data_IF_915126438123
#
_entry.id   IF_915126438123
#
_cell.length_a   1.000
_cell.length_b   1.000
_cell.length_c   1.000
_cell.angle_alpha   90.00
_cell.angle_beta   90.00
_cell.angle_gamma   90.00
#
_symmetry.space_group_name_H-M   'P 1'
#
loop_
_entity.id
_entity.type
_entity.pdbx_description
1 polymer ?
#
# COMPACT_ATOMS: atom_id res chain seq x y z
N UNK A 1 10.76 -3.48 25.04
CA UNK A 1 10.48 -4.87 23.55
C UNK A 1 11.27 -5.92 23.90
N UNK A 2 12.58 -5.70 24.59
CA UNK A 2 13.99 -6.81 24.42
C UNK A 2 13.21 -8.37 24.77
N UNK A 3 12.14 -8.56 26.02
CA UNK A 3 11.68 -9.64 26.52
C UNK A 3 10.55 -9.97 26.08
N UNK A 4 9.64 -9.45 24.53
CA UNK A 4 8.44 -9.47 23.82
C UNK A 4 8.41 -10.71 22.75
N UNK A 5 7.65 -11.70 22.82
CA UNK A 5 7.69 -12.77 21.78
C UNK A 5 7.51 -11.76 20.80
N UNK A 6 7.76 -12.48 19.73
CA UNK A 6 7.63 -12.25 18.23
C UNK A 6 6.35 -12.84 17.50
N UNK A 7 5.65 -11.90 16.51
CA UNK A 7 4.36 -12.31 15.61
C UNK A 7 5.03 -12.51 14.17
N UNK A 8 3.99 -13.12 13.30
CA UNK A 8 4.21 -12.93 12.00
C UNK A 8 4.09 -11.98 11.07
N UNK A 9 3.13 -11.39 11.51
CA UNK A 9 2.27 -10.12 10.87
C UNK A 9 1.89 -8.88 11.44
N UNK A 10 2.58 -7.48 10.87
CA UNK A 10 2.46 -6.82 11.51
C UNK A 10 0.97 -6.29 12.03
N UNK A 11 -0.25 -6.63 11.40
CA UNK A 11 -1.12 -6.41 11.60
C UNK A 11 -2.29 -7.71 11.74
N UNK A 12 -3.10 -7.99 12.20
CA UNK A 12 -3.93 -9.34 12.47
C UNK A 12 -5.23 -9.19 11.99
N UNK A 13 -5.37 -9.92 11.15
CA UNK A 13 -6.81 -10.08 10.05
C UNK A 13 -8.26 -9.52 10.97
N UNK A 14 -7.90 -9.72 12.12
CA UNK A 14 -9.30 -9.84 12.99
C UNK A 14 -9.05 -8.24 14.24
N UNK A 15 -7.73 -7.69 13.39
CA UNK A 15 -7.98 -6.55 14.39
C UNK A 15 -8.67 -5.41 13.21
N UNK A 16 -9.49 -4.75 14.26
CA UNK A 16 -10.55 -3.51 13.51
C UNK A 16 -9.97 -2.57 14.19
N UNK A 17 -9.61 -0.88 13.99
CA UNK A 17 -9.30 0.26 14.70
C UNK A 17 -10.32 0.80 13.97
N UNK A 18 -11.21 1.94 14.76
CA UNK A 18 -11.79 3.06 14.86
C UNK A 18 -11.92 4.13 16.11
N UNK A 19 -12.46 5.19 15.39
CA UNK A 19 -12.65 6.24 16.33
C UNK A 19 -13.72 5.99 17.48
N UNK A 20 -14.18 4.96 17.56
CA UNK A 20 -14.85 4.13 18.94
C UNK A 20 -13.55 3.66 19.63
N UNK A 21 -12.78 3.09 19.55
CA UNK A 21 -11.65 2.80 20.28
C UNK A 21 -10.30 4.09 20.38
N UNK A 22 -10.78 5.09 20.45
CA UNK A 22 -9.72 6.43 20.93
C UNK A 22 -10.48 6.64 22.68
N UNK A 23 -9.90 7.14 23.25
CA UNK A 23 -9.99 6.87 25.15
C UNK A 23 -11.59 8.27 25.11
N UNK A 24 -12.08 7.44 26.19
CA UNK A 24 -13.18 8.08 26.59
C UNK A 24 -14.05 9.35 27.51
N UNK A 25 -12.56 8.89 28.70
CA UNK A 25 -12.71 9.13 29.95
C UNK A 25 -11.03 9.78 30.05
N UNK A 26 -11.31 10.99 30.93
CA UNK A 26 -9.61 11.70 31.30
C UNK A 26 -8.86 10.96 32.16
N UNK A 27 -9.42 9.69 32.49
CA UNK A 27 -8.35 8.91 33.64
C UNK A 27 -7.57 7.97 32.23
N UNK A 28 -8.42 7.02 31.00
CA UNK A 28 -7.49 6.80 29.69
C UNK A 28 -6.82 8.07 28.86
N UNK A 29 -7.59 9.10 29.18
CA UNK A 29 -6.70 10.22 28.49
C UNK A 29 -4.87 10.13 29.21
N UNK A 30 -5.57 10.77 30.87
CA UNK A 30 -4.08 10.64 30.88
C UNK A 30 -2.99 9.47 31.24
N UNK A 31 -3.86 8.53 30.77
CA UNK A 31 -2.43 7.35 31.08
C UNK A 31 -1.69 7.06 29.30
N UNK A 32 -3.17 7.34 28.22
CA UNK A 32 -2.20 7.40 27.00
C UNK A 32 -1.56 8.63 26.90
N UNK A 33 -1.41 9.79 27.41
CA UNK A 33 -0.94 11.16 27.34
C UNK A 33 0.96 10.29 27.68
N UNK A 34 1.43 9.59 28.52
CA UNK A 34 2.56 9.13 29.00
C UNK A 34 3.00 8.13 28.04
N UNK A 35 2.10 7.47 27.21
CA UNK A 35 2.57 6.32 25.91
C UNK A 35 3.11 7.45 25.03
N UNK A 36 4.18 6.73 24.46
CA UNK A 36 4.71 7.51 23.35
C UNK A 36 4.20 7.33 21.79
N UNK A 37 2.98 7.34 21.98
CA UNK A 37 2.33 6.79 20.50
C UNK A 37 2.95 7.43 19.57
N UNK A 38 2.91 8.79 19.40
CA UNK A 38 2.99 9.39 18.08
C UNK A 38 4.82 9.44 17.77
N UNK A 39 5.44 9.14 18.86
CA UNK A 39 6.87 9.69 18.62
C UNK A 39 7.41 8.15 18.20
N UNK A 40 6.40 6.78 18.81
CA UNK A 40 6.65 5.46 18.44
C UNK A 40 5.93 5.26 16.90
N UNK A 41 4.97 6.10 16.46
CA UNK A 41 4.85 5.74 14.73
C UNK A 41 5.40 6.57 13.84
N UNK A 42 6.10 8.02 14.23
CA UNK A 42 7.12 8.71 13.24
C UNK A 42 8.62 7.39 13.22
N UNK A 43 9.01 6.85 14.54
CA UNK A 43 9.84 5.83 14.33
C UNK A 43 9.31 5.04 13.10
N UNK A 44 8.35 4.31 13.41
CA UNK A 44 8.12 3.41 12.28
C UNK A 44 7.95 3.54 10.70
N UNK A 45 7.41 4.71 11.09
CA UNK A 45 7.24 5.24 9.53
C UNK A 45 8.58 5.38 8.57
N UNK A 46 10.03 5.79 9.83
CA UNK A 46 11.21 5.74 9.14
C UNK A 46 11.01 4.47 8.23
N UNK A 47 11.26 3.77 9.37
CA UNK A 47 11.07 2.06 8.50
C UNK A 47 10.67 1.68 7.54
N UNK A 48 9.48 1.91 7.47
CA UNK A 48 8.29 1.73 6.66
C UNK A 48 8.81 2.60 5.22
N UNK A 49 9.09 4.00 5.59
CA UNK A 49 9.75 4.51 4.19
C UNK A 49 10.34 4.09 3.28
N UNK A 50 11.71 3.81 4.29
CA UNK A 50 13.56 3.82 3.68
C UNK A 50 13.23 1.86 3.37
N UNK A 51 12.72 1.12 3.91
CA UNK A 51 13.41 -0.65 4.21
C UNK A 51 12.30 -1.11 4.51
N UNK A 52 11.16 -1.13 4.73
CA UNK A 52 10.55 -2.18 5.32
C UNK A 52 8.69 -1.80 4.65
N UNK A 53 8.79 -2.02 3.26
CA UNK A 53 7.55 -1.95 2.55
C UNK A 53 6.43 -2.94 3.71
N UNK A 54 6.50 -3.58 3.92
CA UNK A 54 5.82 -4.77 4.32
C UNK A 54 5.03 -4.09 6.07
N UNK A 55 5.71 -3.30 6.53
CA UNK A 55 5.10 -2.08 7.66
C UNK A 55 3.90 -1.15 6.80
N UNK A 56 3.66 -1.26 5.68
CA UNK A 56 3.20 0.18 4.90
C UNK A 56 1.67 0.58 5.30
N UNK A 57 0.69 -0.89 5.34
CA UNK A 57 -0.28 -0.57 5.62
C UNK A 57 -0.40 -0.44 7.08
N UNK A 58 0.26 -1.35 8.08
CA UNK A 58 0.01 -1.89 9.80
C UNK A 58 0.28 -0.13 9.94
N UNK A 59 1.37 0.45 9.28
CA UNK A 59 2.10 1.89 10.06
C UNK A 59 0.88 3.19 9.58
N UNK A 60 0.36 2.82 8.24
CA UNK A 60 -0.88 3.74 7.68
C UNK A 60 -2.41 3.48 8.24
N UNK A 61 -1.98 2.35 8.99
CA UNK A 61 -3.72 2.97 9.87
C UNK A 61 -3.21 3.10 11.01
N UNK A 62 -2.45 2.86 11.82
CA UNK A 62 -2.18 3.37 13.17
C UNK A 62 -2.45 4.86 13.43
N UNK A 63 -1.34 5.29 12.56
CA UNK A 63 -1.18 6.56 12.03
C UNK A 63 -2.47 7.83 11.86
N UNK A 64 -3.42 7.00 11.51
CA UNK A 64 -4.55 7.86 11.42
C UNK A 64 -5.75 8.30 12.74
N UNK A 65 -5.01 7.40 13.81
CA UNK A 65 -5.57 7.83 15.41
C UNK A 65 -4.26 8.72 16.19
N UNK A 66 -3.33 9.38 15.90
CA UNK A 66 -2.18 9.69 16.38
C UNK A 66 -2.68 11.44 17.27
N UNK A 67 -3.52 11.47 16.45
CA UNK A 67 -4.46 12.78 17.39
C UNK A 67 -5.19 12.49 18.56
N UNK A 68 -5.36 11.36 18.56
CA UNK A 68 -6.60 10.74 19.73
C UNK A 68 -6.61 9.11 19.81
N UNK A 69 -5.23 8.97 20.36
CA UNK A 69 -5.29 7.34 20.41
C UNK A 69 -5.98 6.72 21.55
N UNK A 70 -6.02 5.25 21.59
CA UNK A 70 -6.33 4.79 22.48
C UNK A 70 -5.58 3.62 23.25
N UNK A 71 -6.30 3.03 24.12
CA UNK A 71 -5.29 1.49 24.27
C UNK A 71 -5.46 0.67 23.37
N UNK A 72 -6.56 0.05 22.66
CA UNK A 72 -6.49 -0.95 21.68
C UNK A 72 -5.67 -0.06 20.38
N UNK A 73 -5.47 0.97 20.19
CA UNK A 73 -4.80 1.51 18.97
C UNK A 73 -3.02 1.28 19.77
N UNK A 74 -2.34 1.66 20.44
CA UNK A 74 -1.11 1.39 21.33
C UNK A 74 -1.03 -0.39 21.24
N UNK A 75 -2.01 -1.09 21.57
CA UNK A 75 -2.22 -2.45 21.39
C UNK A 75 -1.56 -2.91 19.48
N UNK A 76 -2.58 -2.45 18.77
CA UNK A 76 -1.99 -2.16 17.74
C UNK A 76 -0.37 -1.87 17.38
N UNK A 77 0.07 -0.55 17.89
CA UNK A 77 1.63 -0.19 17.70
C UNK A 77 2.66 -1.05 18.37
N UNK A 78 2.46 -1.76 19.60
CA UNK A 78 3.71 -3.01 20.23
C UNK A 78 3.40 -4.12 19.58
N UNK A 79 2.13 -4.61 18.65
CA UNK A 79 1.91 -5.78 17.55
C UNK A 79 3.08 -5.60 16.44
N UNK A 80 3.26 -4.32 15.95
CA UNK A 80 4.23 -4.06 14.72
C UNK A 80 5.48 -4.24 15.14
N UNK A 81 5.82 -3.50 16.02
CA UNK A 81 7.12 -3.60 16.88
C UNK A 81 7.35 -5.04 17.82
N UNK A 82 6.52 -5.75 17.94
CA UNK A 82 6.44 -7.42 18.07
C UNK A 82 7.26 -8.09 16.50
N UNK A 83 6.24 -7.39 15.72
CA UNK A 83 6.48 -8.22 14.38
C UNK A 83 8.25 -7.73 14.35
N UNK A 84 8.72 -6.47 14.53
CA UNK A 84 9.95 -6.07 13.59
C UNK A 84 10.83 -6.55 14.50
N UNK A 85 10.86 -7.09 15.57
CA UNK A 85 11.34 -8.26 16.51
C UNK A 85 11.98 -9.21 15.64
N UNK A 86 10.78 -9.82 15.22
CA UNK A 86 10.99 -11.60 14.68
C UNK A 86 11.49 -11.03 13.35
N UNK A 87 11.60 -10.16 12.64
CA UNK A 87 12.13 -9.65 11.22
C UNK A 87 13.47 -8.84 11.49
N UNK A 88 13.91 -8.52 12.34
CA UNK A 88 15.13 -7.49 12.46
C UNK A 88 15.91 -8.32 11.25
N UNK A 89 16.15 -9.15 11.03
CA UNK A 89 17.40 -9.48 9.64
C UNK A 89 16.51 -9.78 8.21
N UNK A 90 15.08 -9.06 8.06
CA UNK A 90 14.77 -8.33 6.97
C UNK A 90 15.29 -7.70 6.21
N UNK A 91 15.52 -7.55 5.17
CA UNK A 91 15.62 -6.68 4.09
C UNK A 91 15.42 -6.49 2.74
N UNK A 92 15.62 -5.39 2.12
CA UNK A 92 15.49 -5.46 0.83
C UNK A 92 16.67 -5.73 0.26
N UNK A 93 16.31 -7.10 -0.80
CA UNK A 93 17.28 -7.68 -2.02
C UNK A 93 17.31 -7.33 -2.74
N UNK A 94 18.23 -6.61 -3.42
CA UNK A 94 18.44 -6.76 -4.92
C UNK A 94 19.47 -7.48 -6.02
N UNK A 95 19.02 -7.97 -6.60
CA UNK A 95 19.63 -9.25 -6.94
C UNK A 95 20.11 -9.43 -8.97
N UNK A 96 20.36 -8.10 -8.90
CA UNK A 96 20.72 -7.47 -10.91
C UNK A 96 19.54 -8.18 -11.28
N UNK A 97 18.42 -8.64 -11.07
CA UNK A 97 17.04 -8.75 -11.89
C UNK A 97 16.96 -7.46 -13.30
N UNK A 98 15.83 -8.41 -14.21
CA UNK A 98 15.69 -7.28 -15.33
C UNK A 98 15.45 -5.65 -14.66
N UNK A 99 16.27 -4.87 -15.17
CA UNK A 99 15.74 -3.06 -15.13
C UNK A 99 14.77 -2.77 -15.89
N UNK A 100 13.24 -3.76 -16.03
CA UNK A 100 12.53 -3.06 -16.51
C UNK A 100 11.48 -2.70 -15.51
N UNK A 101 10.77 -1.28 -15.56
CA UNK A 101 9.91 -1.02 -14.55
C UNK A 101 8.70 -1.56 -14.51
N UNK A 102 8.01 -2.68 -13.48
CA UNK A 102 6.88 -3.11 -13.17
C UNK A 102 5.89 -2.86 -12.34
N UNK A 103 4.83 -2.40 -12.53
CA UNK A 103 3.78 -1.96 -10.82
C UNK A 103 3.11 -2.75 -10.33
N UNK A 104 2.02 -2.54 -9.54
CA UNK A 104 1.18 -3.84 -9.16
C UNK A 104 0.39 -2.44 -8.60
N UNK A 105 -1.13 -2.72 -8.83
CA UNK A 105 -2.07 -1.72 -7.86
C UNK A 105 -3.02 -2.78 -7.35
N UNK A 106 -3.55 -2.25 -5.94
CA UNK A 106 -4.95 -2.43 -5.47
C UNK A 106 -5.49 -1.79 -4.98
N UNK A 107 -6.62 -2.23 -4.24
CA UNK A 107 -7.85 -0.94 -3.51
C UNK A 107 -8.77 -2.13 -2.78
N UNK A 108 -9.06 -1.86 -1.31
CA UNK A 108 -9.16 -2.43 -0.57
C UNK A 108 -10.90 -1.47 0.12
N UNK A 109 -11.96 -1.72 0.42
CA UNK A 109 -12.94 -0.78 0.84
C UNK A 109 -13.24 -1.33 2.20
N UNK A 110 -12.49 -2.52 2.80
CA UNK A 110 -13.21 -3.52 3.94
C UNK A 110 -12.63 -2.57 5.15
N UNK A 111 -11.05 -1.90 5.12
CA UNK A 111 -10.74 -1.48 6.36
C UNK A 111 -10.87 -0.22 7.09
N UNK A 112 -11.99 0.62 6.56
CA UNK A 112 -12.24 2.14 7.35
C UNK A 112 -13.62 2.12 7.84
N UNK A 113 -14.07 2.06 8.84
CA UNK A 113 -15.29 1.66 9.71
C UNK A 113 -15.45 3.19 9.46
N UNK A 114 -14.45 4.10 9.62
CA UNK A 114 -14.87 6.08 10.73
C UNK A 114 -15.73 6.20 9.29
N UNK A 115 -14.80 6.56 8.16
CA UNK A 115 -15.36 7.71 6.96
C UNK A 115 -15.60 6.83 5.45
N UNK A 116 -15.68 5.26 5.98
CA UNK A 116 -15.96 4.58 4.67
C UNK A 116 -15.57 4.27 3.07
N UNK A 117 -13.84 5.21 3.22
CA UNK A 117 -13.16 5.04 2.47
C UNK A 117 -12.11 3.96 2.10
N UNK A 118 -12.18 3.78 1.04
CA UNK A 118 -11.14 2.26 0.45
C UNK A 118 -9.52 3.13 0.71
N UNK A 119 -8.43 2.17 1.05
CA UNK A 119 -7.16 1.83 1.58
C UNK A 119 -7.02 1.75 -0.63
N UNK A 120 -6.14 2.64 -1.09
CA UNK A 120 -5.09 2.30 -2.39
C UNK A 120 -3.83 1.91 -2.04
N UNK A 121 -3.38 1.18 -2.87
CA UNK A 121 -2.56 -0.03 -2.72
C UNK A 121 -1.18 -0.16 -3.90
N UNK A 122 -0.01 0.36 -3.98
CA UNK A 122 1.03 0.08 -5.12
C UNK A 122 2.12 -0.69 -4.68
N UNK A 123 3.15 -1.56 -5.15
CA UNK A 123 4.76 -1.11 -5.68
C UNK A 123 4.99 -1.36 -6.89
N UNK A 124 6.20 -1.02 -6.87
CA UNK A 124 6.52 -0.73 -8.38
C UNK A 124 8.27 -1.62 -7.90
N UNK A 125 8.10 -2.39 -8.59
CA UNK A 125 9.72 -3.50 -8.88
C UNK A 125 10.83 -3.15 -9.73
N UNK A 126 11.68 -2.86 -9.51
CA UNK A 126 13.21 -2.86 -10.19
C UNK A 126 14.39 -3.56 -9.99
N UNK A 127 15.31 -4.54 -10.93
CA UNK A 127 16.54 -5.23 -10.21
C UNK A 127 16.24 -6.34 -9.28
N UNK A 128 14.86 -7.05 -9.34
CA UNK A 128 14.17 -8.17 -8.93
C UNK A 128 13.82 -7.63 -7.16
N UNK A 129 13.90 -6.23 -6.85
CA UNK A 129 13.19 -6.05 -5.70
C UNK A 129 12.03 -4.47 -5.51
N UNK A 130 11.09 -4.60 -4.27
CA UNK A 130 10.51 -3.37 -4.59
C UNK A 130 11.23 -2.15 -4.52
N UNK A 131 11.28 -0.61 -5.40
CA UNK A 131 11.74 0.82 -5.36
C UNK A 131 11.21 1.25 -4.79
N UNK A 132 9.38 1.70 -4.83
CA UNK A 132 8.92 2.41 -4.29
C UNK A 132 7.38 2.01 -3.86
N UNK A 133 6.77 1.91 -2.82
CA UNK A 133 5.37 1.51 -2.38
C UNK A 133 4.72 2.65 -1.80
N UNK A 134 3.26 2.08 -1.45
CA UNK A 134 1.74 2.94 -1.07
C UNK A 134 0.98 1.84 -0.78
N UNK A 135 0.89 2.70 0.96
CA UNK A 135 -0.56 1.93 1.07
C UNK A 135 -1.21 3.97 1.89
N UNK A 136 -2.61 4.10 1.10
CA UNK A 136 -3.20 5.43 1.29
C UNK A 136 -4.48 5.48 1.39
N UNK A 137 -5.25 5.52 2.81
CA UNK A 137 -6.82 6.01 1.94
C UNK A 137 -7.23 7.08 1.07
N UNK A 138 -8.06 6.34 0.23
CA UNK A 138 -8.59 7.57 -0.74
C UNK A 138 -9.16 8.17 -0.55
N UNK A 139 -8.88 9.77 -0.92
CA UNK A 139 -9.53 11.39 -0.85
C UNK A 139 -11.23 10.78 -0.81
N UNK A 140 -12.25 10.18 -2.00
CA UNK A 140 -13.64 10.06 -1.70
C UNK A 140 -13.38 8.91 -1.61
N UNK A 141 -14.84 8.52 -1.53
CA UNK A 141 -15.49 7.37 -1.39
C UNK A 141 -15.98 6.83 -2.47
N UNK A 142 -15.39 5.30 -2.71
CA UNK A 142 -16.16 4.93 -3.90
C UNK A 142 -17.76 4.00 -4.00
N UNK A 143 -17.94 3.91 -4.67
CA UNK A 143 -19.69 3.17 -4.80
C UNK A 143 -19.16 1.91 -5.13
N UNK A 144 -17.80 1.28 -5.70
CA UNK A 144 -17.96 -0.15 -6.39
C UNK A 144 -16.31 -0.68 -5.94
N UNK A 145 -16.27 -1.33 -5.94
CA UNK A 145 -14.78 -2.34 -6.15
C UNK A 145 -14.14 -1.53 -7.17
N UNK A 146 -14.28 -1.38 -8.50
CA UNK A 146 -14.39 -0.97 -9.59
C UNK A 146 -13.40 0.36 -9.39
N UNK A 147 -14.74 0.96 -9.06
CA UNK A 147 -14.00 2.27 -8.85
C UNK A 147 -13.19 2.39 -7.52
N UNK A 148 -13.04 1.76 -6.80
CA UNK A 148 -11.75 1.83 -5.85
C UNK A 148 -10.32 1.62 -6.52
N UNK A 149 -10.40 0.41 -7.00
CA UNK A 149 -9.34 -0.37 -8.04
C UNK A 149 -9.33 1.02 -8.77
N UNK A 150 -9.76 1.73 -9.44
CA UNK A 150 -9.46 2.64 -10.77
C UNK A 150 -8.83 3.89 -10.21
N UNK A 151 -9.45 4.29 -8.61
CA UNK A 151 -8.45 5.14 -8.22
C UNK A 151 -7.67 4.83 -7.19
N UNK A 152 -7.49 3.53 -7.18
CA UNK A 152 -5.63 3.19 -6.44
C UNK A 152 -4.93 2.87 -8.00
N UNK A 153 -5.20 2.34 -9.38
CA UNK A 153 -4.55 2.50 -10.60
C UNK A 153 -4.45 3.75 -11.14
N UNK A 154 -5.27 4.87 -10.78
CA UNK A 154 -4.89 6.12 -10.96
C UNK A 154 -3.32 6.61 -10.26
N UNK A 155 -3.23 6.70 -9.12
CA UNK A 155 -2.03 6.33 -8.27
C UNK A 155 -0.99 5.73 -8.68
N UNK A 156 -1.24 4.90 -8.95
CA UNK A 156 0.00 3.93 -9.36
C UNK A 156 0.26 4.32 -10.92
N UNK A 157 -0.35 4.76 -12.01
CA UNK A 157 -0.01 5.58 -12.83
C UNK A 157 0.43 6.88 -12.78
N UNK A 158 0.73 7.31 -11.95
CA UNK A 158 0.78 8.64 -11.36
C UNK A 158 2.65 8.98 -11.48
N UNK A 159 2.32 7.31 -10.54
CA UNK A 159 4.03 6.93 -9.37
C UNK A 159 4.59 6.48 -11.42
N UNK A 160 4.65 5.42 -11.97
CA UNK A 160 4.72 5.43 -13.26
C UNK A 160 5.54 5.55 -14.32
N UNK A 161 4.56 6.97 -14.05
CA UNK A 161 5.52 8.34 -15.57
C UNK A 161 6.02 8.97 -14.81
N UNK A 162 6.13 9.00 -13.39
CA UNK A 162 7.63 9.91 -12.61
C UNK A 162 8.70 9.18 -12.94
N UNK A 163 8.53 7.35 -12.03
CA UNK A 163 9.78 6.83 -12.03
C UNK A 163 10.12 6.82 -13.73
N UNK A 164 9.61 6.39 -14.83
CA UNK A 164 9.78 6.26 -15.92
C UNK A 164 10.85 7.62 -16.33
N UNK A 165 10.35 8.90 -16.04
CA UNK A 165 10.93 10.03 -16.27
C UNK A 165 12.36 10.25 -15.51
N UNK A 166 12.39 9.88 -14.35
CA UNK A 166 13.31 9.46 -13.40
C UNK A 166 14.24 8.68 -14.05
N UNK A 167 14.07 7.63 -14.29
CA UNK A 167 14.89 6.51 -15.06
C UNK A 167 15.41 6.75 -16.29
N UNK A 168 14.92 7.97 -16.73
CA UNK A 168 15.12 8.04 -18.45
C UNK A 168 16.28 9.03 -18.07
N UNK A 169 16.25 9.91 -16.94
CA UNK A 169 17.35 10.98 -16.43
C UNK A 169 18.63 10.64 -15.87
N UNK A 170 18.40 9.42 -15.27
CA UNK A 170 19.25 8.80 -14.76
C UNK A 170 19.82 7.92 -15.72
N UNK A 171 20.00 7.49 -16.82
CA UNK A 171 19.79 6.52 -18.28
C UNK A 171 20.47 4.85 -17.58
N UNK A 172 19.42 4.42 -16.47
CA UNK A 172 19.72 3.57 -15.96
C UNK A 172 19.23 2.31 -16.23
N UNK A 173 18.13 2.18 -17.53
CA UNK A 173 17.66 1.47 -17.95
C UNK A 173 17.50 1.59 -19.43
N UNK A 174 17.78 0.25 -20.23
CA UNK A 174 17.64 0.46 -21.70
C UNK A 174 15.98 0.09 -21.88
N UNK A 175 14.89 0.39 -21.35
CA UNK A 175 13.87 -0.57 -21.57
C UNK A 175 12.87 1.06 -20.88
N UNK A 176 13.78 2.23 -20.70
CA UNK A 176 13.07 3.00 -20.11
C UNK A 176 11.92 4.08 -20.87
N UNK A 177 11.69 3.65 -22.18
CA UNK A 177 10.86 4.36 -23.55
C UNK A 177 10.05 3.17 -23.68
N UNK A 178 9.64 1.58 -23.06
CA UNK A 178 8.80 0.63 -23.01
C UNK A 178 7.98 0.96 -22.29
N UNK A 179 6.48 1.01 -22.86
CA UNK A 179 5.14 0.95 -21.66
C UNK A 179 5.89 0.34 -20.40
N UNK A 180 5.12 1.31 -19.61
CA UNK A 180 5.18 0.66 -17.74
C UNK A 180 4.26 -0.50 -17.76
N UNK A 181 4.15 -1.83 -17.65
CA UNK A 181 3.44 -2.52 -17.12
C UNK A 181 2.90 -2.49 -15.62
N UNK A 182 1.56 -2.19 -15.65
CA UNK A 182 1.52 -2.16 -14.09
C UNK A 182 -0.30 -3.42 -14.17
N UNK A 183 0.14 -4.29 -13.26
CA UNK A 183 -0.49 -5.24 -13.14
C UNK A 183 -1.58 -4.83 -11.87
N UNK A 184 -2.79 -4.96 -12.30
CA UNK A 184 -4.25 -5.19 -11.38
C UNK A 184 -4.89 -6.47 -11.48
N UNK A 185 -5.92 -7.21 -10.45
CA UNK A 185 -6.27 -8.30 -10.20
C UNK A 185 -7.97 -7.83 -11.10
N UNK A 186 -8.61 -6.48 -11.14
CA UNK A 186 -9.40 -6.20 -11.58
C UNK A 186 -10.09 -6.31 -12.81
N UNK A 187 -10.56 -6.74 -14.01
CA UNK A 187 -10.67 -6.60 -15.00
C UNK A 187 -11.71 -5.87 -15.43
N UNK A 188 -12.66 -5.36 -14.66
CA UNK A 188 -13.76 -4.64 -14.93
C UNK A 188 -13.01 -2.96 -14.88
N UNK A 189 -11.99 -2.71 -13.79
CA UNK A 189 -11.07 -1.64 -13.99
C UNK A 189 -10.14 -1.29 -15.29
N UNK A 190 -9.69 -2.41 -15.71
CA UNK A 190 -9.07 -2.39 -17.11
C UNK A 190 -10.09 -2.36 -18.41
N UNK A 191 -11.22 -3.03 -18.27
CA UNK A 191 -12.04 -3.06 -19.81
C UNK A 191 -12.27 -1.41 -18.99
N UNK A 192 -12.99 -0.73 -18.27
CA UNK A 192 -13.19 0.97 -18.27
C UNK A 192 -12.04 1.85 -18.66
N UNK A 193 -10.72 1.33 -18.59
CA UNK A 193 -9.47 2.09 -18.61
C UNK A 193 -9.17 1.69 -20.15
N UNK A 194 -10.02 1.26 -20.87
CA UNK A 194 -9.41 0.98 -22.52
C UNK A 194 -10.39 0.81 -23.29
N UNK A 195 -11.85 1.31 -22.55
CA UNK A 195 -13.01 1.52 -23.57
C UNK A 195 -13.95 3.11 -23.22
N UNK A 196 -13.62 3.62 -24.28
CA UNK A 196 -14.03 5.29 -24.16
C UNK A 196 -15.46 5.39 -23.47
N UNK A 197 -16.08 4.28 -24.05
CA UNK A 197 -17.97 4.06 -24.54
C UNK A 197 -18.62 4.00 -22.88
N UNK A 198 -17.19 4.18 -21.15
CA UNK A 198 -18.05 3.72 -20.48
C UNK A 198 -17.50 4.78 -19.86
N UNK A 199 -18.69 6.02 -19.68
CA UNK A 199 -19.08 7.55 -19.18
C UNK A 199 -19.54 7.66 -18.64
N UNK A 200 -21.05 6.81 -18.48
CA UNK A 200 -22.13 6.76 -17.86
C UNK A 200 -22.58 7.30 -16.80
N UNK A 201 -21.41 6.62 -15.49
CA UNK A 201 -22.31 6.95 -14.51
C UNK A 201 -21.48 7.32 -13.02
N UNK A 202 -20.01 7.95 -13.19
CA UNK A 202 -18.64 8.28 -12.53
C UNK A 202 -17.88 9.75 -12.53
N UNK A 203 -19.21 10.86 -12.21
CA UNK A 203 -18.65 11.47 -12.26
C UNK A 203 -17.79 12.20 -11.42
N UNK A 204 -17.75 12.05 -10.37
CA UNK A 204 -16.93 12.28 -9.07
C UNK A 204 -15.22 11.48 -9.62
N UNK A 205 -15.25 11.05 -10.14
CA UNK A 205 -13.69 10.85 -10.59
C UNK A 205 -13.38 10.48 -12.41
N UNK A 206 -14.18 11.36 -13.06
CA UNK A 206 -14.25 11.51 -14.57
C UNK A 206 -12.58 12.21 -15.08
N UNK A 207 -11.91 13.21 -14.53
CA UNK A 207 -10.46 13.53 -14.20
C UNK A 207 -10.00 12.37 -14.36
N UNK A 208 -10.05 10.99 -13.72
CA UNK A 208 -8.96 10.07 -13.79
C UNK A 208 -9.46 8.93 -14.62
N UNK A 209 -10.55 8.96 -14.91
CA UNK A 209 -10.96 8.18 -16.47
C UNK A 209 -10.03 8.52 -17.18
N UNK A 210 -10.07 9.98 -17.72
CA UNK A 210 -9.33 11.14 -18.53
C UNK A 210 -7.75 10.73 -18.60
N UNK A 211 -7.23 11.29 -17.45
CA UNK A 211 -5.95 10.62 -17.42
C UNK A 211 -5.35 8.85 -17.32
N UNK A 212 -5.99 8.34 -17.01
CA UNK A 212 -5.12 6.61 -17.55
C UNK A 212 -5.40 6.78 -18.83
N UNK A 213 -6.47 6.50 -19.53
CA UNK A 213 -6.97 6.42 -20.92
C UNK A 213 -6.19 7.22 -21.55
N UNK A 214 -5.89 8.77 -21.69
CA UNK A 214 -4.84 9.58 -22.29
C UNK A 214 -3.29 8.94 -22.23
N UNK A 215 -2.60 8.76 -21.10
CA UNK A 215 -1.40 7.77 -20.52
C UNK A 215 -1.44 6.72 -21.26
N UNK A 216 -2.53 5.38 -21.04
CA UNK A 216 -2.79 4.57 -22.38
C UNK A 216 -2.25 4.90 -23.56
N UNK A 217 -2.81 5.82 -24.07
CA UNK A 217 -2.95 6.02 -25.30
C UNK A 217 -1.82 6.49 -26.01
N UNK A 218 -0.89 7.22 -24.82
CA UNK A 218 0.47 7.42 -25.84
C UNK A 218 1.24 6.57 -25.46
N UNK A 219 1.15 5.40 -24.97
CA UNK A 219 2.04 4.17 -24.84
C UNK A 219 2.69 4.07 -24.10
N UNK A 220 2.38 4.98 -22.85
CA UNK A 220 2.98 5.39 -21.67
C UNK A 220 3.03 4.34 -20.49
N UNK A 221 2.17 3.56 -20.35
CA UNK A 221 2.04 2.63 -19.82
C UNK A 221 1.25 1.17 -20.52
N UNK A 222 0.45 0.45 -19.31
CA UNK A 222 -0.28 -0.50 -19.86
C UNK A 222 -0.56 -1.71 -18.66
N UNK A 223 -2.05 -1.66 -18.75
CA UNK A 223 -2.63 -2.52 -17.73
C UNK A 223 -2.81 -3.86 -18.10
N UNK A 224 -2.51 -4.63 -17.14
CA UNK A 224 -2.47 -5.91 -16.96
C UNK A 224 -3.32 -6.73 -16.40
N UNK A 225 -4.07 -7.90 -16.59
CA UNK A 225 -4.97 -8.95 -15.52
C UNK A 225 -3.66 -9.39 -14.70
N UNK A 226 -4.18 -9.73 -13.41
CA UNK A 226 -3.05 -10.76 -12.98
C UNK A 226 -3.88 -11.48 -11.75
N UNK A 227 -3.73 -12.95 -10.94
CA UNK A 227 -4.47 -12.91 -10.43
C UNK A 227 -4.59 -12.58 -8.89
N UNK A 228 -5.32 -12.63 -8.06
CA UNK A 228 -5.01 -11.58 -6.97
C UNK A 228 -3.67 -12.49 -5.71
N UNK A 229 -3.76 -13.44 -6.15
CA UNK A 229 -3.14 -14.77 -5.32
C UNK A 229 -1.28 -14.37 -5.33
N UNK A 230 -1.12 -13.17 -6.60
CA UNK A 230 0.31 -12.77 -6.90
C UNK A 230 0.38 -11.32 -7.09
N UNK A 231 -1.07 -11.00 -6.39
CA UNK A 231 -0.74 -9.38 -6.79
C UNK A 231 0.09 -8.91 -5.85
N UNK A 232 1.17 -8.35 -5.75
CA UNK A 232 2.20 -7.93 -5.02
C UNK A 232 1.62 -6.76 -4.01
N UNK A 233 0.53 -5.86 -4.40
CA UNK A 233 0.05 -4.55 -4.14
C UNK A 233 -0.95 -5.25 -2.73
N UNK A 234 -1.81 -6.47 -2.58
CA UNK A 234 -2.25 -6.80 -1.43
C UNK A 234 -2.09 -6.58 0.02
N UNK A 235 -0.64 -6.90 0.53
CA UNK A 235 -0.43 -6.35 1.83
C UNK A 235 -0.25 -4.64 1.76
N UNK A 236 -0.95 -3.71 1.28
CA UNK A 236 -0.56 -2.52 1.48
C UNK A 236 -2.24 -2.01 1.15
N UNK A 237 -2.82 -2.96 1.11
CA UNK A 237 -4.75 -2.44 1.37
C UNK A 237 -5.25 -2.86 2.62
N UNK A 238 -4.82 -4.21 2.70
CA UNK A 238 -6.04 -4.72 3.75
C UNK A 238 -4.97 -6.12 4.75
N UNK A 239 -5.16 -6.40 5.96
CA UNK A 239 -3.99 -7.48 6.46
C UNK A 239 -4.79 -8.92 5.89
N UNK A 240 -3.57 -9.69 5.77
CA UNK A 240 -3.49 -10.73 5.55
C UNK A 240 -3.09 -12.11 6.15
N UNK A 241 -3.21 -13.42 5.92
CA UNK A 241 -2.76 -14.41 6.17
C UNK A 241 -1.04 -14.55 6.76
N UNK A 242 -0.63 -15.07 7.48
CA UNK A 242 1.05 -15.15 7.45
C UNK A 242 0.85 -15.75 6.09
N UNK A 243 1.25 -16.84 5.83
CA UNK A 243 1.17 -17.49 4.23
C UNK A 243 1.58 -16.90 2.92
N UNK A 244 0.37 -16.17 2.75
CA UNK A 244 0.07 -15.07 1.96
C UNK A 244 1.34 -13.81 2.44
N UNK A 245 1.35 -13.34 3.16
CA UNK A 245 1.90 -11.94 3.44
C UNK A 245 3.74 -12.46 3.38
N UNK A 246 3.89 -13.41 3.68
CA UNK A 246 5.36 -13.81 3.51
C UNK A 246 5.60 -14.23 2.01
N UNK A 247 4.32 -14.83 1.35
CA UNK A 247 4.54 -15.07 -0.33
C UNK A 247 5.09 -13.33 -1.11
N UNK A 248 3.84 -12.55 -0.51
CA UNK A 248 4.15 -11.41 -1.54
C UNK A 248 5.63 -10.51 -0.67
N UNK A 249 6.01 -10.75 0.66
CA UNK A 249 7.62 -10.10 0.93
C UNK A 249 7.88 -10.58 0.26
N UNK A 250 8.75 -11.95 -0.09
CA UNK A 250 9.37 -13.00 -0.83
C UNK A 250 9.54 -12.04 -2.18
N UNK A 251 7.82 -11.97 -3.15
CA UNK A 251 7.72 -10.99 -4.34
C UNK A 251 8.69 -9.57 -4.27
N UNK A 252 8.31 -8.91 -3.20
CA UNK A 252 9.19 -7.70 -3.05
C UNK A 252 10.84 -7.59 -3.47
N UNK A 253 10.78 -9.10 -2.95
CA UNK A 253 12.18 -9.02 -2.33
C UNK A 253 12.93 -8.91 -1.15
N UNK A 254 12.25 -8.93 -0.15
CA UNK A 254 12.37 -9.06 1.37
C UNK A 254 12.99 -10.23 1.53
N UNK A 255 14.10 -10.27 1.93
CA UNK A 255 14.58 -11.87 2.59
C UNK A 255 14.97 -11.42 3.66
N UNK A 256 15.62 -12.64 4.40
CA UNK A 256 15.98 -13.05 5.95
C UNK A 256 18.04 -12.65 5.50
N UNK A 257 18.22 -11.97 5.66
CA UNK A 257 19.97 -11.88 5.86
C UNK A 257 20.55 -12.19 7.14
#
# INVERSE_FOLDING_TARGET
MHNANPVDTPMDKSCVLSKELCHKTEEEKKRMTKIPYASTVGSLMYAMMCTRPDLCFAVGMVSRYQSNPGPDHWVAVKRILRYLKGTSNLALCYHGGSLRLVGYSDADGSADRDERKSTSGYAFLLGGAAITWCSKKQPCISLSTMEAEYVACTSAVQEAIWLRRFLKSLRISAHVDDAVVIYCDNTATIAYAKDPKYHGRTKHIDTKYHFIRDTISQGEVVLRHIPTNDMIADPFTKPLRRDAFHRHLSSMGLRRI
#
